data_IF_009556349529
#
_entry.id   IF_009556349529
#
_cell.length_a   1.000
_cell.length_b   1.000
_cell.length_c   1.000
_cell.angle_alpha   90.00
_cell.angle_beta   90.00
_cell.angle_gamma   90.00
#
_symmetry.space_group_name_H-M   'P 1'
#
loop_
_entity.id
_entity.type
_entity.pdbx_description
1 polymer ?
#
# COMPACT_ATOMS: atom_id res chain seq x y z
N UNK A 1 4.38 12.81 13.55
CA UNK A 1 3.56 13.40 12.65
C UNK A 1 2.37 12.67 11.41
N UNK A 2 3.10 11.92 10.26
CA UNK A 2 1.83 11.51 9.31
C UNK A 2 0.99 10.17 9.77
N UNK A 3 1.35 9.50 10.52
CA UNK A 3 0.88 8.41 11.05
C UNK A 3 -0.24 9.43 12.10
N UNK A 4 -0.32 9.96 12.93
CA UNK A 4 -1.28 11.02 13.59
C UNK A 4 -1.82 11.80 13.24
N UNK A 5 -1.82 12.29 12.10
CA UNK A 5 -2.27 12.90 10.70
C UNK A 5 -3.41 12.26 9.99
N UNK A 6 -3.08 11.21 9.93
CA UNK A 6 -4.21 9.53 9.30
C UNK A 6 -5.26 9.07 10.84
N UNK A 7 -4.44 9.31 11.34
CA UNK A 7 -5.21 8.53 12.84
C UNK A 7 -6.35 9.96 12.98
N UNK A 8 -6.06 11.09 13.12
CA UNK A 8 -7.22 12.36 13.12
C UNK A 8 -7.91 12.53 12.71
N UNK A 9 -8.05 12.03 11.17
CA UNK A 9 -8.65 11.90 10.14
C UNK A 9 -9.85 10.50 10.11
N UNK A 10 -8.97 9.84 10.53
CA UNK A 10 -10.07 8.35 10.84
C UNK A 10 -10.97 8.07 11.95
N UNK A 11 -10.48 8.73 13.10
CA UNK A 11 -10.66 9.14 14.53
C UNK A 11 -11.99 10.32 14.01
N UNK A 12 -11.83 11.16 13.50
CA UNK A 12 -13.26 11.97 12.58
C UNK A 12 -14.04 11.59 12.05
N UNK A 13 -13.96 10.71 11.25
CA UNK A 13 -15.03 9.41 10.92
C UNK A 13 -15.72 8.31 11.34
N UNK A 14 -14.56 8.30 12.68
CA UNK A 14 -15.16 6.68 13.40
C UNK A 14 -14.70 5.50 13.26
N UNK A 15 -13.49 5.11 14.26
CA UNK A 15 -12.64 4.11 14.25
C UNK A 15 -13.82 2.78 14.86
N UNK A 16 -13.47 1.82 13.47
CA UNK A 16 -14.21 0.39 13.54
C UNK A 16 -12.82 -0.79 13.43
N UNK A 17 -11.82 -0.19 13.38
CA UNK A 17 -10.59 -1.35 13.82
C UNK A 17 -10.98 -1.93 12.29
N UNK A 18 -10.97 -1.31 11.02
CA UNK A 18 -10.32 -1.66 9.67
C UNK A 18 -9.37 -0.32 9.20
N UNK A 19 -8.97 0.88 10.53
CA UNK A 19 -8.12 1.65 9.69
C UNK A 19 -6.64 1.29 10.04
N UNK A 20 -5.99 1.73 9.50
CA UNK A 20 -4.47 1.57 10.31
C UNK A 20 -3.43 2.22 8.72
N UNK A 21 -2.09 2.44 9.43
CA UNK A 21 -1.11 2.70 8.85
C UNK A 21 0.10 1.25 8.69
N UNK A 22 0.89 1.17 7.24
CA UNK A 22 1.52 0.50 6.98
C UNK A 22 3.00 1.10 7.17
N UNK A 23 4.26 0.96 7.50
CA UNK A 23 5.11 1.35 7.60
C UNK A 23 6.55 0.29 7.23
N UNK A 24 7.64 0.81 7.38
CA UNK A 24 8.84 0.03 6.86
C UNK A 24 9.07 -0.26 8.26
N UNK A 25 10.01 -1.35 8.77
CA UNK A 25 9.60 -2.23 9.60
C UNK A 25 11.51 -1.73 10.62
N UNK A 26 11.99 -0.83 10.13
CA UNK A 26 13.65 -0.26 9.88
C UNK A 26 12.50 1.30 11.02
N UNK A 27 11.85 1.42 10.67
CA UNK A 27 11.13 2.64 11.55
C UNK A 27 10.13 2.61 12.52
N UNK A 28 9.97 1.01 13.10
CA UNK A 28 9.46 0.53 14.41
C UNK A 28 10.02 1.32 15.65
N UNK A 29 11.44 1.16 15.88
CA UNK A 29 12.04 1.20 16.65
C UNK A 29 12.08 3.01 16.83
N UNK A 30 11.85 4.04 15.99
CA UNK A 30 11.73 5.34 15.83
C UNK A 30 10.55 5.61 16.14
N UNK A 31 9.32 5.01 16.78
CA UNK A 31 7.93 5.56 16.37
C UNK A 31 7.85 5.88 18.15
N UNK A 32 7.51 7.15 18.14
CA UNK A 32 6.77 7.78 19.24
C UNK A 32 5.76 8.32 19.18
N UNK A 33 4.24 7.69 18.88
CA UNK A 33 3.09 8.03 18.79
C UNK A 33 2.47 8.57 20.20
N UNK A 34 1.68 9.46 19.87
CA UNK A 34 0.53 9.81 20.91
C UNK A 34 -0.05 8.84 21.43
N UNK A 35 -0.31 9.17 22.73
CA UNK A 35 -0.71 8.00 23.99
C UNK A 35 -1.96 7.55 23.62
N UNK A 36 -3.07 8.75 22.74
CA UNK A 36 -4.48 8.21 21.98
C UNK A 36 -4.52 7.31 20.94
N UNK A 37 -3.16 7.28 20.14
CA UNK A 37 -3.53 6.65 19.45
C UNK A 37 -2.72 5.45 19.65
N UNK A 38 -1.71 4.95 20.96
CA UNK A 38 -1.55 3.36 21.19
C UNK A 38 -2.52 3.70 22.02
N UNK A 39 -3.21 3.69 22.30
CA UNK A 39 -4.93 3.42 23.70
C UNK A 39 -5.96 2.78 22.32
N UNK A 40 -5.82 3.38 21.18
CA UNK A 40 -6.46 2.87 19.72
C UNK A 40 -5.97 1.65 19.36
N UNK A 41 -4.65 1.16 19.36
CA UNK A 41 -4.29 0.50 18.79
C UNK A 41 -4.74 -0.68 19.66
N UNK A 42 -3.95 -0.36 20.99
CA UNK A 42 -4.56 -2.04 22.34
C UNK A 42 -6.19 -2.04 22.23
N UNK A 43 -6.74 -0.79 21.90
CA UNK A 43 -8.63 -1.04 21.80
C UNK A 43 -8.85 -1.86 20.74
N UNK A 44 -7.98 -2.35 19.61
CA UNK A 44 -8.11 -3.12 18.57
C UNK A 44 -9.07 -2.07 17.50
N UNK A 45 -8.62 -1.07 17.58
CA UNK A 45 -9.94 0.43 17.33
C UNK A 45 -8.86 1.23 15.75
N UNK A 46 -7.57 0.49 15.94
CA UNK A 46 -6.35 1.07 15.06
C UNK A 46 -4.84 0.58 14.65
N UNK A 47 -4.79 0.10 13.91
CA UNK A 47 -3.30 -0.36 13.73
C UNK A 47 -2.10 -0.15 13.02
N UNK A 48 -1.27 -0.20 13.78
CA UNK A 48 0.04 -0.11 12.71
C UNK A 48 0.97 -1.29 13.09
N UNK A 49 1.08 -1.21 11.27
CA UNK A 49 2.11 -2.44 10.91
C UNK A 49 3.00 -2.38 10.08
N UNK A 50 4.30 -2.74 10.96
CA UNK A 50 5.44 -3.17 10.38
C UNK A 50 6.07 -3.58 9.54
N UNK A 51 6.44 -3.58 8.30
CA UNK A 51 6.77 -4.97 7.09
C UNK A 51 8.33 -4.16 6.81
N UNK A 52 8.72 -5.24 6.27
CA UNK A 52 10.28 -5.65 5.46
C UNK A 52 10.00 -4.95 4.28
N UNK A 53 8.82 -5.72 3.54
CA UNK A 53 8.66 -5.45 1.80
C UNK A 53 7.23 -5.07 1.43
N UNK A 54 7.06 -4.05 0.73
CA UNK A 54 5.44 -3.93 0.34
C UNK A 54 4.77 -4.93 -0.52
N UNK A 55 5.88 -5.80 -1.05
CA UNK A 55 5.18 -7.19 -1.32
C UNK A 55 4.42 -7.82 -0.62
N UNK A 56 4.30 -8.00 -0.05
CA UNK A 56 3.79 -8.55 1.42
C UNK A 56 2.20 -7.75 1.58
N UNK A 57 2.28 -6.32 1.92
CA UNK A 57 1.03 -5.45 1.85
C UNK A 57 0.42 -5.66 0.59
N UNK A 58 0.89 -5.65 -0.60
CA UNK A 58 -0.13 -5.64 -1.75
C UNK A 58 -0.50 -6.90 -1.94
N UNK A 59 0.06 -8.11 -1.18
CA UNK A 59 -0.89 -9.25 -1.03
C UNK A 59 -2.16 -9.41 -0.66
N UNK A 60 -1.64 -8.72 0.90
CA UNK A 60 -3.07 -8.50 1.62
C UNK A 60 -4.17 -8.01 1.33
N UNK A 61 -3.93 -6.90 0.72
CA UNK A 61 -4.14 -6.16 0.21
C UNK A 61 -5.40 -5.93 -0.71
N UNK A 62 -4.70 -7.03 -2.28
CA UNK A 62 -5.19 -7.10 -3.34
C UNK A 62 -5.89 -8.74 -3.24
N UNK A 63 -5.67 -9.31 -2.49
CA UNK A 63 -6.38 -10.73 -1.91
C UNK A 63 -5.51 -11.45 -3.21
N UNK A 64 -4.34 -11.12 -4.05
CA UNK A 64 -3.27 -12.12 -5.01
C UNK A 64 -1.72 -11.86 -4.50
N UNK A 65 -1.14 -13.10 -5.01
CA UNK A 65 0.02 -12.98 -4.87
C UNK A 65 1.11 -11.57 -5.66
N UNK A 66 1.73 -11.23 -5.01
CA UNK A 66 2.48 -9.56 -5.25
C UNK A 66 3.60 -10.34 -6.53
N UNK A 67 3.77 -11.22 -6.46
CA UNK A 67 4.93 -11.52 -7.63
C UNK A 67 6.32 -11.46 -7.54
N UNK A 68 7.30 -12.22 -7.54
CA UNK A 68 8.96 -11.59 -7.59
C UNK A 68 9.09 -11.71 -8.85
N UNK A 69 10.05 -10.43 -9.12
CA UNK A 69 10.84 -10.41 -10.58
C UNK A 69 11.79 -12.11 -11.17
N UNK A 70 11.41 -12.82 -12.23
CA UNK A 70 12.59 -13.49 -12.72
C UNK A 70 14.15 -12.75 -13.18
N UNK A 71 14.30 -13.55 -13.56
CA UNK A 71 15.72 -13.34 -14.11
C UNK A 71 15.72 -13.06 -15.20
N UNK A 72 14.76 -13.28 -16.30
CA UNK A 72 14.83 -12.40 -17.46
C UNK A 72 13.57 -11.09 -17.55
N UNK A 73 13.59 -10.01 -15.87
CA UNK A 73 13.22 -9.05 -15.39
C UNK A 73 11.65 -9.31 -16.11
N UNK A 74 10.56 -10.62 -15.98
CA UNK A 74 9.52 -10.72 -16.08
C UNK A 74 9.01 -10.81 -14.79
N UNK A 75 8.00 -10.94 -14.31
CA UNK A 75 6.71 -11.33 -13.48
C UNK A 75 5.73 -12.43 -13.49
N UNK A 76 5.73 -13.21 -12.78
CA UNK A 76 4.71 -14.62 -13.07
C UNK A 76 3.19 -14.02 -13.34
N UNK A 77 2.28 -14.56 -14.07
CA UNK A 77 0.74 -14.39 -14.65
C UNK A 77 0.01 -14.41 -13.28
N UNK A 78 -0.67 -13.89 -13.61
CA UNK A 78 -1.63 -13.53 -12.47
C UNK A 78 -1.44 -12.63 -11.44
N UNK A 79 0.17 -12.82 -10.89
CA UNK A 79 0.36 -11.53 -10.02
C UNK A 79 -0.07 -10.34 -10.15
N UNK A 80 -0.17 -9.47 -8.78
CA UNK A 80 -0.48 -7.80 -8.48
C UNK A 80 0.72 -7.02 -9.91
N UNK A 81 1.75 -7.70 -9.35
CA UNK A 81 2.88 -6.64 -10.11
C UNK A 81 3.17 -6.87 -11.73
N UNK A 82 3.02 -8.27 -12.14
CA UNK A 82 2.45 -8.90 -13.64
C UNK A 82 1.38 -7.56 -13.97
N UNK A 83 0.59 -7.74 -13.33
CA UNK A 83 -0.98 -6.69 -13.71
C UNK A 83 -0.21 -5.26 -13.87
N UNK A 84 0.79 -4.71 -12.90
CA UNK A 84 1.10 -3.36 -12.92
C UNK A 84 1.72 -3.17 -14.09
N UNK A 85 2.84 -3.87 -14.27
CA UNK A 85 4.17 -3.85 -15.57
C UNK A 85 3.36 -3.78 -17.06
N UNK A 86 2.23 -5.14 -17.17
CA UNK A 86 1.64 -4.83 -18.57
C UNK A 86 0.57 -3.78 -18.23
N UNK A 87 0.08 -3.64 -17.98
CA UNK A 87 -0.76 -1.77 -17.60
C UNK A 87 -0.08 -0.60 -17.72
N UNK A 88 1.56 -0.44 -16.91
CA UNK A 88 2.04 0.64 -17.71
C UNK A 88 2.77 0.44 -19.01
N UNK A 89 3.08 -0.53 -19.15
CA UNK A 89 3.39 -0.90 -20.38
C UNK A 89 2.36 -0.64 -22.04
N UNK A 90 0.88 -0.71 -21.54
CA UNK A 90 -0.45 -0.56 -22.36
C UNK A 90 -0.57 0.98 -22.50
N UNK A 91 -0.22 1.79 -21.29
CA UNK A 91 -0.35 3.14 -21.05
C UNK A 91 0.71 3.92 -22.23
N UNK A 92 2.04 3.62 -21.52
CA UNK A 92 3.08 3.49 -22.31
C UNK A 92 3.13 4.04 -23.91
N UNK A 93 3.15 2.65 -24.72
CA UNK A 93 2.70 2.27 -25.60
C UNK A 93 1.32 3.51 -26.05
N UNK A 94 0.25 3.54 -25.66
CA UNK A 94 -1.11 4.23 -26.10
C UNK A 94 -0.78 6.24 -25.48
N UNK A 95 0.68 6.16 -24.93
CA UNK A 95 1.18 7.79 -25.05
C UNK A 95 2.01 8.38 -26.20
N UNK A 96 2.65 6.95 -26.61
CA UNK A 96 3.53 7.17 -27.91
C UNK A 96 2.15 7.16 -29.46
N UNK A 97 1.42 7.15 -29.31
CA UNK A 97 0.54 7.36 -30.10
C UNK A 97 0.11 8.84 -30.13
N UNK A 98 0.91 9.24 -31.36
CA UNK A 98 1.05 11.14 -31.33
C UNK A 98 -1.01 11.42 -32.00
N UNK A 99 -1.77 12.11 -30.97
CA UNK A 99 -2.96 12.77 -30.82
C UNK A 99 -3.89 12.28 -31.19
N UNK A 100 -5.05 12.45 -30.61
CA UNK A 100 -6.75 11.72 -30.50
C UNK A 100 -7.09 12.37 -31.42
N UNK A 101 -7.06 11.84 -33.03
CA UNK A 101 -8.38 12.01 -33.88
C UNK A 101 -9.32 10.89 -32.96
N UNK A 102 -10.11 12.58 -32.65
CA UNK A 102 -11.67 11.86 -32.01
C UNK A 102 -12.23 12.86 -33.52
N UNK A 103 -13.43 11.61 -33.72
CA UNK A 103 -13.96 12.36 -35.00
C UNK A 103 -15.36 13.22 -35.25
#
# INVERSE_FOLDING_TARGET
EKIEGFFDACATAGLDGQQGVVIPRQNVGDLQLRRDVVAACRAGRFAVWGVDTIHHIVELLMDRPAGAQGPDGTYPEGTVLRAAVDRAEQLWQASLRPGGAEP
#
